data_IF_405103142172
#
_entry.id   IF_405103142172
#
_cell.length_a   1.000
_cell.length_b   1.000
_cell.length_c   1.000
_cell.angle_alpha   90.00
_cell.angle_beta   90.00
_cell.angle_gamma   90.00
#
_symmetry.space_group_name_H-M   'P 1'
#
loop_
_entity.id
_entity.type
_entity.pdbx_description
1 polymer ?
#
# COMPACT_ATOMS: atom_id res chain seq x y z
N UNK A 1 20.74 -9.07 -0.86
CA UNK A 1 19.52 -9.63 0.25
C UNK A 1 19.05 -8.09 0.48
N UNK A 2 19.61 -7.50 1.25
CA UNK A 2 19.36 -5.96 1.65
C UNK A 2 18.30 -5.05 0.66
N UNK A 3 19.08 -5.14 -0.74
CA UNK A 3 18.02 -4.05 -1.78
C UNK A 3 16.57 -5.28 -2.12
N UNK A 4 16.54 -5.96 -1.55
CA UNK A 4 14.80 -6.30 -1.61
C UNK A 4 14.51 -5.86 -0.35
N UNK A 5 15.11 -6.17 0.77
CA UNK A 5 14.38 -5.64 2.11
C UNK A 5 13.62 -4.27 1.66
N UNK A 6 14.56 -3.04 1.20
CA UNK A 6 14.64 -1.67 1.12
C UNK A 6 13.60 -1.93 0.02
N UNK A 7 13.53 -2.64 -0.65
CA UNK A 7 12.60 -2.61 -2.21
C UNK A 7 10.86 -2.77 -1.82
N UNK A 8 10.51 -3.86 -0.76
CA UNK A 8 9.80 -4.16 0.17
C UNK A 8 8.76 -3.00 1.34
N UNK A 9 9.94 -2.43 1.33
CA UNK A 9 9.64 -1.51 2.39
C UNK A 9 9.13 -0.17 2.07
N UNK A 10 10.27 0.25 0.89
CA UNK A 10 9.61 1.47 0.08
C UNK A 10 8.33 0.95 -0.65
N UNK A 11 7.85 0.05 -1.61
CA UNK A 11 6.94 -0.25 -1.66
C UNK A 11 5.42 -0.10 -0.83
N UNK A 12 5.75 -0.85 0.46
CA UNK A 12 4.44 -0.82 1.67
C UNK A 12 4.72 0.70 1.37
N UNK A 13 5.38 1.23 1.63
CA UNK A 13 5.54 2.93 2.19
C UNK A 13 4.32 3.66 0.59
N UNK A 14 4.69 3.14 -0.13
CA UNK A 14 4.10 4.04 -1.47
C UNK A 14 2.88 3.28 -1.68
N UNK A 15 2.28 1.95 -1.36
CA UNK A 15 0.56 1.33 -1.36
C UNK A 15 0.21 2.26 -0.10
N UNK A 16 0.86 2.77 0.96
CA UNK A 16 0.05 2.94 2.14
C UNK A 16 0.08 4.73 2.33
N UNK A 17 0.80 5.71 1.30
CA UNK A 17 0.43 6.68 1.03
C UNK A 17 -0.42 7.13 0.38
N UNK A 18 -0.43 6.05 -1.32
CA UNK A 18 -1.88 5.86 -1.71
C UNK A 18 -2.92 5.40 -1.40
N UNK A 19 -3.14 4.44 -0.38
CA UNK A 19 -4.06 4.26 0.61
C UNK A 19 -4.60 5.64 1.48
N UNK A 20 -3.92 5.96 2.38
CA UNK A 20 -4.60 7.30 2.51
C UNK A 20 -5.04 8.70 1.75
N UNK A 21 -4.04 8.73 0.59
CA UNK A 21 -4.73 9.63 0.08
C UNK A 21 -6.08 9.43 -0.46
N UNK A 22 -6.46 7.85 -0.59
CA UNK A 22 -7.64 7.21 -1.14
C UNK A 22 -8.93 7.36 -0.43
N UNK A 23 -8.68 7.48 0.97
CA UNK A 23 -9.25 7.74 2.35
C UNK A 23 -9.97 8.94 2.57
N UNK A 24 -9.03 9.75 1.96
CA UNK A 24 -9.34 11.54 1.93
C UNK A 24 -10.08 11.99 1.04
N UNK A 25 -9.67 11.11 -0.38
CA UNK A 25 -10.53 11.98 -1.08
C UNK A 25 -11.74 11.26 -1.47
N UNK A 26 -12.45 10.95 -0.86
CA UNK A 26 -13.61 9.61 -1.46
C UNK A 26 -13.69 9.12 -2.91
N UNK A 27 -14.84 8.56 -2.90
CA UNK A 27 -14.82 8.07 -4.43
C UNK A 27 -15.30 8.76 -5.50
N UNK A 28 -13.89 9.31 -5.82
CA UNK A 28 -13.75 10.20 -7.19
C UNK A 28 -13.04 9.63 -7.92
N UNK A 29 -13.74 9.84 -9.51
CA UNK A 29 -13.11 9.53 -10.35
C UNK A 29 -11.51 9.71 -10.60
N UNK A 30 -10.89 10.52 -9.97
CA UNK A 30 -8.83 10.75 -10.53
C UNK A 30 -8.21 9.72 -9.12
N UNK A 31 -8.70 8.87 -9.09
CA UNK A 31 -8.14 7.92 -7.93
C UNK A 31 -6.91 7.13 -8.36
N UNK A 32 -5.70 7.67 -7.57
CA UNK A 32 -4.75 7.27 -7.68
C UNK A 32 -4.04 5.44 -7.87
N UNK A 33 -3.67 4.62 -8.79
CA UNK A 33 -3.50 3.70 -8.42
C UNK A 33 -2.60 3.02 -7.51
N UNK A 34 -3.20 2.01 -6.77
CA UNK A 34 -2.36 1.64 -5.69
C UNK A 34 -1.28 0.37 -6.20
N UNK A 35 0.12 0.74 -5.85
CA UNK A 35 1.02 -0.64 -6.65
C UNK A 35 1.14 -1.72 -5.74
N UNK A 36 0.34 -2.98 -5.02
CA UNK A 36 0.44 -3.89 -4.49
C UNK A 36 1.63 -4.81 -5.36
N UNK A 37 2.05 -5.02 -6.76
CA UNK A 37 2.23 -5.80 -7.53
C UNK A 37 4.14 -5.60 -7.42
N UNK A 38 4.54 -4.25 -6.93
CA UNK A 38 5.80 -3.57 -7.32
C UNK A 38 6.81 -4.64 -5.74
N UNK A 39 6.19 -5.60 -5.10
CA UNK A 39 6.64 -6.43 -3.94
C UNK A 39 5.55 -7.59 -3.83
N UNK A 40 6.58 -8.70 -3.82
CA UNK A 40 5.68 -10.00 -3.87
C UNK A 40 4.98 -9.32 -1.84
N UNK A 41 5.79 -8.83 -1.30
CA UNK A 41 5.48 -8.70 0.39
C UNK A 41 3.85 -7.95 0.33
N UNK A 42 3.37 -6.40 -0.82
CA UNK A 42 2.78 -5.97 -0.83
C UNK A 42 1.47 -6.36 -1.80
N UNK A 43 1.97 -7.04 -2.24
CA UNK A 43 0.82 -8.15 -3.20
C UNK A 43 -0.04 -9.40 -2.37
N UNK A 44 1.30 -9.96 -1.24
CA UNK A 44 0.28 -11.19 -0.35
C UNK A 44 -0.68 -10.00 0.46
N UNK A 45 -0.03 -8.78 0.83
CA UNK A 45 -0.65 -7.87 2.14
C UNK A 45 -1.89 -6.93 1.58
N UNK A 46 -1.92 -7.45 0.15
CA UNK A 46 -3.42 -6.46 -0.50
C UNK A 46 -4.67 -6.41 0.05
N UNK A 47 -4.88 -7.49 0.47
CA UNK A 47 -6.70 -7.60 1.05
C UNK A 47 -6.26 -7.61 2.58
N UNK A 48 -5.08 -7.44 3.04
CA UNK A 48 -4.80 -6.49 4.51
C UNK A 48 -4.71 -5.34 4.69
N UNK A 49 -3.91 -4.98 3.79
CA UNK A 49 -3.82 -3.11 3.21
C UNK A 49 -4.50 -2.80 2.84
N UNK A 50 -5.80 -3.35 2.00
CA UNK A 50 -6.94 -2.77 1.29
C UNK A 50 -7.87 -2.95 1.64
N UNK A 51 -8.90 -2.88 0.71
CA UNK A 51 -10.67 -2.80 1.13
C UNK A 51 -11.02 -2.82 2.02
N UNK A 52 -12.04 -3.59 2.77
CA UNK A 52 -12.17 -3.33 4.25
C UNK A 52 -11.96 -3.38 5.02
N UNK A 53 -9.95 -3.93 5.13
CA UNK A 53 -9.63 -4.14 6.35
C UNK A 53 -9.11 -2.95 6.99
N UNK A 54 -9.22 -2.66 8.47
CA UNK A 54 -8.32 -1.57 9.21
C UNK A 54 -6.92 -2.34 9.48
N UNK A 55 -5.90 -1.44 8.69
CA UNK A 55 -4.75 -1.64 8.90
C UNK A 55 -4.25 -0.75 10.28
N UNK A 56 -2.97 -1.11 11.31
CA UNK A 56 -2.51 -0.19 11.83
C UNK A 56 -1.16 -0.39 11.74
N UNK A 57 0.14 0.29 11.68
CA UNK A 57 1.40 -0.12 11.79
C UNK A 57 1.94 0.91 12.95
N UNK A 58 2.69 0.10 13.52
CA UNK A 58 3.54 0.71 14.61
C UNK A 58 4.49 0.81 14.17
N UNK A 59 5.47 1.90 14.78
CA UNK A 59 7.32 1.89 14.07
C UNK A 59 7.52 2.46 15.33
#
# INVERSE_FOLDING_TARGET
EGANINKSLVALGNVISALAERSTTGNNPGRRFIPYRDSALTWLLKDSLGGNATTIMLA
#
